data_IF_175058657101
#
_entry.id   IF_175058657101
#
_cell.length_a   1.000
_cell.length_b   1.000
_cell.length_c   1.000
_cell.angle_alpha   90.00
_cell.angle_beta   90.00
_cell.angle_gamma   90.00
#
_symmetry.space_group_name_H-M   'P 1'
#
loop_
_entity.id
_entity.type
_entity.pdbx_description
1 polymer ?
#
# COMPACT_ATOMS: atom_id res chain seq x y z
N UNK A 1 15.79 -5.56 2.58
CA UNK A 1 15.59 -6.90 3.54
C UNK A 1 15.24 -6.25 5.26
N UNK A 2 14.19 -6.69 5.39
CA UNK A 2 13.52 -6.89 6.36
C UNK A 2 14.49 -7.12 8.08
N UNK A 3 14.46 -6.58 8.75
CA UNK A 3 15.53 -7.48 10.09
C UNK A 3 14.66 -8.52 10.72
N UNK A 4 14.05 -8.73 10.95
CA UNK A 4 13.08 -10.56 11.09
C UNK A 4 14.24 -11.36 9.65
N UNK A 5 14.05 -11.16 8.31
CA UNK A 5 14.68 -12.06 7.77
C UNK A 5 16.07 -12.12 7.78
N UNK A 6 16.48 -10.73 8.54
CA UNK A 6 17.99 -10.19 8.89
C UNK A 6 18.37 -11.18 9.85
N UNK A 7 17.61 -11.19 10.87
CA UNK A 7 18.21 -12.02 12.00
C UNK A 7 18.05 -13.65 11.82
N UNK A 8 16.76 -13.99 11.17
CA UNK A 8 16.74 -15.50 10.67
C UNK A 8 17.35 -15.86 10.17
N UNK A 9 18.20 -15.18 9.17
CA UNK A 9 19.16 -15.96 8.53
C UNK A 9 20.89 -15.87 9.36
N UNK A 10 21.05 -14.51 9.89
CA UNK A 10 21.97 -14.73 11.49
C UNK A 10 21.99 -15.62 12.10
N UNK A 11 20.82 -16.13 12.85
CA UNK A 11 21.19 -17.40 13.90
C UNK A 11 21.64 -18.13 12.64
N UNK A 12 21.61 -19.22 11.45
CA UNK A 12 21.70 -19.66 11.04
C UNK A 12 22.94 -19.57 10.39
N UNK A 13 23.41 -18.58 9.85
CA UNK A 13 24.57 -18.90 8.66
C UNK A 13 25.80 -17.64 9.62
N UNK A 14 25.80 -17.07 10.42
CA UNK A 14 26.45 -16.14 11.35
C UNK A 14 26.66 -14.88 10.13
N UNK A 15 25.58 -13.77 10.28
CA UNK A 15 25.80 -12.59 9.23
C UNK A 15 26.74 -11.61 10.08
N UNK A 16 27.82 -12.06 11.21
CA UNK A 16 27.90 -10.95 11.80
C UNK A 16 29.26 -9.68 11.03
N UNK A 17 29.35 -9.84 9.96
CA UNK A 17 29.48 -9.37 8.92
C UNK A 17 29.00 -7.90 8.60
N UNK A 18 27.37 -8.61 8.16
CA UNK A 18 26.27 -7.57 7.83
C UNK A 18 25.97 -6.94 9.40
N UNK A 19 26.08 -7.37 10.44
CA UNK A 19 25.70 -6.57 11.83
C UNK A 19 26.73 -5.54 11.61
N UNK A 20 27.92 -5.87 11.57
CA UNK A 20 29.22 -4.76 11.83
C UNK A 20 28.80 -3.82 10.41
N UNK A 21 28.30 -4.17 9.19
CA UNK A 21 28.02 -3.34 8.35
C UNK A 21 26.66 -2.49 8.73
N UNK A 22 25.87 -2.80 8.93
CA UNK A 22 25.08 -2.31 9.99
C UNK A 22 25.26 -0.88 11.05
N UNK A 23 26.48 -1.46 11.94
CA UNK A 23 26.65 -0.47 12.96
C UNK A 23 27.43 0.64 12.14
N UNK A 24 28.06 0.16 11.52
CA UNK A 24 29.18 0.90 10.50
C UNK A 24 27.95 2.07 9.55
N UNK A 25 26.86 2.05 9.76
CA UNK A 25 26.00 2.85 8.79
C UNK A 25 25.74 2.73 7.18
N UNK A 26 26.92 1.46 7.05
CA UNK A 26 26.76 1.21 5.20
C UNK A 26 25.84 0.36 4.82
N UNK A 27 24.94 0.36 5.33
CA UNK A 27 23.17 -0.52 4.96
C UNK A 27 22.82 0.47 4.62
N UNK A 28 21.46 0.37 3.43
CA UNK A 28 20.15 1.34 2.92
C UNK A 28 19.12 0.17 3.07
N UNK A 29 17.77 0.42 3.35
CA UNK A 29 17.62 1.62 4.34
C UNK A 29 17.94 1.35 5.59
N UNK A 30 18.36 2.23 6.68
CA UNK A 30 19.03 2.29 8.25
C UNK A 30 17.83 1.33 9.09
N UNK A 31 18.21 0.46 9.50
CA UNK A 31 17.48 -0.51 10.14
C UNK A 31 16.20 0.07 11.11
N UNK A 32 16.64 1.60 11.49
CA UNK A 32 15.92 2.39 12.51
C UNK A 32 14.51 2.76 11.90
N UNK A 33 14.55 2.48 10.43
CA UNK A 33 12.97 2.29 9.79
C UNK A 33 12.07 1.32 10.06
N UNK A 34 12.59 0.43 10.16
CA UNK A 34 12.02 -1.29 10.72
C UNK A 34 10.81 -1.16 11.67
N UNK A 35 10.83 -0.84 13.18
CA UNK A 35 9.94 -0.42 14.02
C UNK A 35 8.55 0.48 13.38
N UNK A 36 9.09 1.79 12.61
CA UNK A 36 8.07 2.35 11.78
C UNK A 36 7.27 1.82 10.78
N UNK A 37 7.65 1.01 10.37
CA UNK A 37 7.43 0.44 9.07
C UNK A 37 5.96 -1.26 9.12
N UNK A 38 5.82 -1.53 10.33
CA UNK A 38 4.38 -2.14 10.95
C UNK A 38 3.32 -1.59 10.71
N UNK A 39 2.31 -2.31 10.30
CA UNK A 39 0.67 -1.59 9.97
C UNK A 39 0.07 -1.31 11.05
N UNK A 40 0.73 -1.83 12.45
CA UNK A 40 -0.11 -1.20 13.63
C UNK A 40 0.18 0.25 13.70
N UNK A 41 1.32 0.79 12.99
CA UNK A 41 1.39 2.64 13.17
C UNK A 41 0.57 3.13 12.46
N UNK A 42 -0.36 2.85 11.93
CA UNK A 42 -1.86 3.38 11.56
C UNK A 42 -2.40 3.82 12.49
N UNK A 43 -2.37 2.61 13.53
CA UNK A 43 -3.61 3.00 14.79
C UNK A 43 -2.77 4.76 15.63
N UNK A 44 -1.45 4.55 15.41
CA UNK A 44 -0.73 5.90 16.03
C UNK A 44 -0.96 7.20 15.46
N UNK A 45 -1.09 7.21 13.80
CA UNK A 45 -1.61 8.34 13.04
C UNK A 45 -3.32 8.68 13.31
N UNK A 46 -3.83 7.81 13.05
CA UNK A 46 -5.52 7.59 13.25
C UNK A 46 -5.99 7.57 14.95
N UNK A 47 -5.34 7.67 15.55
CA UNK A 47 -5.58 7.83 17.09
C UNK A 47 -5.20 9.03 18.07
N UNK A 48 -5.16 8.67 19.35
CA UNK A 48 -4.82 9.83 20.39
C UNK A 48 -3.67 10.82 19.78
N UNK A 49 -2.62 10.13 18.85
CA UNK A 49 -1.62 11.17 18.80
C UNK A 49 -1.77 11.67 17.29
N UNK A 50 -2.53 11.04 16.79
CA UNK A 50 -3.18 12.36 15.31
C UNK A 50 -2.41 13.49 15.32
N UNK A 51 -2.69 14.20 16.34
CA UNK A 51 -2.38 15.61 16.23
C UNK A 51 -0.96 16.15 15.60
N UNK A 52 -0.46 15.50 16.50
CA UNK A 52 1.34 15.01 15.94
C UNK A 52 1.60 15.02 14.18
N UNK A 53 0.97 14.64 13.58
CA UNK A 53 0.98 14.06 12.33
C UNK A 53 -0.26 15.34 11.12
N UNK A 54 0.84 15.48 10.22
CA UNK A 54 0.14 16.29 9.50
C UNK A 54 -1.20 16.10 8.71
N UNK A 55 -2.37 16.81 8.73
CA UNK A 55 -3.94 16.61 8.49
C UNK A 55 -4.13 16.05 7.19
N UNK A 56 -2.89 15.71 5.77
CA UNK A 56 -3.43 15.27 5.02
C UNK A 56 -2.59 14.05 5.24
N UNK A 57 -1.53 13.32 5.79
CA UNK A 57 -1.33 12.10 6.50
C UNK A 57 -2.66 11.42 7.00
N UNK A 58 -3.08 11.83 7.92
CA UNK A 58 -4.09 11.45 8.91
C UNK A 58 -5.37 11.26 7.79
N UNK A 59 -5.58 12.31 7.26
CA UNK A 59 -6.90 12.01 5.78
C UNK A 59 -6.49 11.36 5.04
N UNK A 60 -5.44 10.69 4.90
CA UNK A 60 -5.09 9.57 3.94
C UNK A 60 -4.74 7.94 4.46
N UNK A 61 -4.86 8.00 5.89
CA UNK A 61 -4.09 6.91 6.40
C UNK A 61 -5.74 6.28 6.99
N UNK A 62 -6.32 4.96 6.55
CA UNK A 62 -7.62 4.47 6.79
C UNK A 62 -7.54 4.35 8.56
N UNK A 63 -8.89 4.79 8.89
CA UNK A 63 -8.62 3.89 10.90
C UNK A 63 -8.56 2.29 11.02
N UNK A 64 -7.67 2.56 12.14
CA UNK A 64 -6.97 1.14 12.05
C UNK A 64 -6.88 1.54 13.56
N UNK A 65 -7.18 -0.19 13.96
CA UNK A 65 -6.76 -0.77 15.55
C UNK A 65 -6.04 -2.18 15.39
N UNK A 66 -4.77 -2.17 16.17
CA UNK A 66 -3.92 -3.10 16.73
C UNK A 66 -5.52 -4.81 17.23
N UNK A 67 -5.89 -5.62 16.66
CA UNK A 67 -7.15 -6.33 16.71
C UNK A 67 -6.74 -7.12 18.17
N UNK A 68 -7.48 -7.16 19.03
CA UNK A 68 -7.46 -7.70 20.61
C UNK A 68 -8.14 -7.30 21.86
N UNK A 69 -9.15 -8.14 22.23
CA UNK A 69 -10.11 -7.36 23.15
C UNK A 69 -9.82 -6.41 23.98
N UNK A 70 -10.90 -4.94 23.89
CA UNK A 70 -9.89 -3.70 24.05
C UNK A 70 -11.52 -2.44 24.42
N UNK A 71 -11.29 -1.95 24.77
CA UNK A 71 -12.18 -0.42 24.25
C UNK A 71 -11.30 0.46 23.89
N UNK A 72 -12.03 1.39 22.35
CA UNK A 72 -11.26 2.43 21.73
C UNK A 72 -12.42 2.96 21.00
N UNK A 73 -11.57 4.24 20.09
CA UNK A 73 -12.74 5.39 19.34
C UNK A 73 -12.68 4.10 18.01
N UNK A 74 -14.11 4.52 17.94
CA UNK A 74 -14.00 3.99 16.30
C UNK A 74 -13.83 5.33 15.08
N UNK A 75 -14.40 4.94 13.48
CA UNK A 75 -13.54 5.56 12.62
C UNK A 75 -14.44 7.27 12.79
N UNK A 76 -15.44 7.10 13.13
CA UNK A 76 -16.55 8.40 13.47
C UNK A 76 -15.94 8.98 14.70
N UNK A 77 -15.49 8.50 15.38
CA UNK A 77 -15.13 9.36 17.07
C UNK A 77 -16.05 8.86 17.89
N UNK A 78 -16.98 7.49 17.50
CA UNK A 78 -17.97 7.04 18.71
C UNK A 78 -16.70 5.81 19.46
N UNK A 79 -17.10 5.57 20.42
CA UNK A 79 -17.13 4.98 21.84
C UNK A 79 -17.36 3.54 21.31
N UNK A 80 -16.15 2.64 21.31
CA UNK A 80 -16.58 1.16 20.89
C UNK A 80 -15.70 0.45 22.58
N UNK A 81 -16.48 -0.18 22.79
CA UNK A 81 -16.65 -1.14 24.31
C UNK A 81 -15.71 -2.26 24.09
N UNK A 82 -15.87 -2.85 23.00
CA UNK A 82 -15.57 -4.26 22.61
C UNK A 82 -15.14 -4.14 21.45
N UNK A 83 -13.98 -3.47 20.88
CA UNK A 83 -13.48 -3.83 19.61
C UNK A 83 -13.64 -5.28 18.68
N UNK A 84 -13.90 -6.34 19.41
CA UNK A 84 -13.97 -7.65 19.29
C UNK A 84 -15.66 -7.65 18.67
N UNK A 85 -16.35 -7.76 19.09
CA UNK A 85 -17.83 -7.62 18.86
C UNK A 85 -18.41 -6.29 18.23
N UNK A 86 -17.74 -5.32 18.04
CA UNK A 86 -18.31 -4.14 17.30
C UNK A 86 -17.15 -4.38 15.70
N UNK A 87 -15.77 -5.04 15.24
CA UNK A 87 -15.64 -6.03 14.23
C UNK A 87 -16.52 -7.00 14.01
N UNK A 88 -17.40 -7.57 14.74
CA UNK A 88 -18.37 -8.91 13.97
C UNK A 88 -19.24 -7.99 13.51
N UNK A 89 -20.08 -7.20 14.24
CA UNK A 89 -21.05 -6.23 13.66
C UNK A 89 -21.11 -5.12 12.58
N UNK A 90 -19.38 -4.88 12.14
CA UNK A 90 -19.15 -4.00 11.14
C UNK A 90 -18.41 -4.57 9.72
N UNK A 91 -18.28 -5.91 9.80
CA UNK A 91 -17.70 -7.12 9.32
C UNK A 91 -17.43 -6.40 8.01
N UNK A 92 -18.50 -6.15 7.04
CA UNK A 92 -18.84 -5.74 5.89
C UNK A 92 -17.73 -5.02 5.10
N UNK A 93 -17.73 -3.69 6.22
CA UNK A 93 -17.15 -2.39 6.15
C UNK A 93 -15.63 -2.50 6.57
N UNK A 94 -14.75 -4.07 6.94
CA UNK A 94 -13.35 -3.85 7.59
C UNK A 94 -12.96 -4.68 6.80
N UNK A 95 -11.64 -5.09 6.95
CA UNK A 95 -10.26 -5.49 6.55
C UNK A 95 -9.62 -6.26 7.48
N UNK A 96 -9.42 -7.31 8.21
CA UNK A 96 -8.81 -7.71 9.02
C UNK A 96 -7.11 -8.10 8.06
N UNK A 97 -6.41 -7.72 8.51
CA UNK A 97 -4.63 -8.04 8.37
C UNK A 97 -3.50 -8.13 9.15
N UNK A 98 -2.51 -9.21 9.25
CA UNK A 98 -1.72 -9.40 9.36
C UNK A 98 -0.75 -7.82 9.94
N UNK A 99 0.02 -7.85 11.10
CA UNK A 99 0.79 -6.24 11.32
C UNK A 99 2.07 -6.56 10.36
N UNK A 100 2.58 -7.82 10.10
CA UNK A 100 3.65 -7.86 9.47
C UNK A 100 3.69 -9.52 9.00
N UNK A 101 3.86 -8.84 7.78
CA UNK A 101 4.05 -10.19 6.40
C UNK A 101 3.25 -9.37 4.87
N UNK A 102 4.06 -10.60 3.98
CA UNK A 102 3.80 -10.23 2.48
C UNK A 102 2.80 -10.95 1.55
N UNK A 103 2.42 -10.27 0.57
CA UNK A 103 1.64 -10.92 -0.65
C UNK A 103 0.09 -11.10 0.38
N UNK A 104 -0.31 -11.01 0.83
CA UNK A 104 -2.23 -10.84 1.00
C UNK A 104 -2.67 -12.04 1.97
N UNK A 105 -0.92 -13.09 2.46
CA UNK A 105 -1.93 -14.13 3.29
C UNK A 105 -2.10 -13.47 4.60
N UNK A 106 -3.45 -14.48 5.10
CA UNK A 106 -3.72 -13.55 6.33
C UNK A 106 -4.52 -12.77 6.38
N UNK A 107 -5.08 -12.03 4.81
CA UNK A 107 -5.99 -11.03 5.04
C UNK A 107 -6.94 -11.59 4.70
N UNK A 108 -7.76 -10.91 5.20
CA UNK A 108 -9.60 -10.72 5.55
C UNK A 108 -10.39 -9.91 4.82
N UNK A 109 -11.20 -9.55 4.02
CA UNK A 109 -11.93 -8.50 3.53
C UNK A 109 -13.33 -8.78 3.89
N UNK A 110 -14.22 -7.92 4.30
CA UNK A 110 -15.48 -8.08 4.44
C UNK A 110 -16.23 -7.57 3.55
N UNK A 111 -17.54 -8.55 3.12
CA UNK A 111 -17.95 -8.72 1.69
C UNK A 111 -17.34 -9.77 0.73
N UNK A 112 -16.01 -9.81 1.01
CA UNK A 112 -15.26 -10.75 -0.08
C UNK A 112 -15.27 -12.49 0.49
N UNK A 113 -14.70 -11.76 1.79
CA UNK A 113 -14.81 -13.33 2.85
C UNK A 113 -15.72 -13.10 3.74
N UNK A 114 -17.20 -13.56 3.13
CA UNK A 114 -18.62 -12.97 4.04
C UNK A 114 -18.56 -14.16 5.73
N UNK A 115 -17.98 -14.88 5.59
CA UNK A 115 -17.74 -15.77 7.20
C UNK A 115 -16.90 -15.13 8.21
N UNK A 116 -17.62 -13.84 8.98
CA UNK A 116 -16.80 -13.00 10.01
C UNK A 116 -16.48 -14.30 11.07
N UNK A 117 -16.90 -15.17 11.29
CA UNK A 117 -16.19 -16.00 12.46
C UNK A 117 -15.10 -16.47 11.98
N UNK A 118 -14.96 -17.05 10.47
CA UNK A 118 -13.66 -17.65 10.28
C UNK A 118 -12.65 -16.31 10.47
N UNK A 119 -12.29 -14.88 9.77
CA UNK A 119 -12.39 -14.31 9.58
C UNK A 119 -11.70 -13.35 11.37
N UNK A 120 -12.43 -13.31 12.19
CA UNK A 120 -12.33 -12.88 13.53
C UNK A 120 -11.67 -14.07 14.13
N UNK A 121 -12.24 -15.26 13.91
CA UNK A 121 -11.48 -16.40 14.68
C UNK A 121 -9.88 -17.06 14.33
N UNK A 122 -9.51 -16.58 13.37
CA UNK A 122 -8.47 -16.47 12.57
C UNK A 122 -7.24 -15.63 13.47
N UNK A 123 -7.54 -14.24 12.93
CA UNK A 123 -6.92 -13.21 13.48
C UNK A 123 -6.69 -13.14 14.94
N UNK A 124 -7.94 -13.62 15.89
CA UNK A 124 -7.57 -13.93 17.47
C UNK A 124 -6.67 -15.23 17.75
N UNK A 125 -6.69 -16.33 17.05
CA UNK A 125 -5.59 -17.42 16.74
C UNK A 125 -4.16 -17.28 16.81
N UNK A 126 -4.04 -16.64 15.73
CA UNK A 126 -2.86 -16.28 15.20
C UNK A 126 -2.55 -14.67 15.51
N UNK A 127 -2.76 -13.72 16.24
CA UNK A 127 -2.41 -12.88 17.24
C UNK A 127 -1.87 -11.40 15.95
N UNK A 128 -0.99 -10.66 16.65
CA UNK A 128 -0.11 -9.62 15.76
C UNK A 128 -1.70 -9.08 14.17
N UNK A 129 -2.70 -9.24 14.87
CA UNK A 129 -3.79 -8.73 13.20
C UNK A 129 -4.00 -7.12 14.02
N UNK A 130 -4.26 -5.97 12.65
CA UNK A 130 -4.84 -5.07 12.61
C UNK A 130 -6.12 -5.00 12.37
N UNK A 131 -7.39 -4.86 12.61
CA UNK A 131 -8.49 -4.19 12.07
C UNK A 131 -8.28 -3.19 11.35
N UNK A 132 -8.72 -2.47 9.88
CA UNK A 132 -8.65 -1.26 9.06
C UNK A 132 -10.34 -0.98 8.36
N UNK A 133 -10.63 0.40 8.45
CA UNK A 133 -11.66 0.65 7.85
C UNK A 133 -11.27 0.17 5.97
N UNK A 134 -12.65 -0.49 5.61
CA UNK A 134 -12.54 -0.71 3.99
C UNK A 134 -12.27 0.82 3.11
N UNK A 135 -11.54 0.63 2.25
CA UNK A 135 -11.49 2.06 1.82
C UNK A 135 -12.66 1.88 0.66
N UNK A 136 -13.41 2.86 0.30
CA UNK A 136 -14.41 3.12 -0.25
C UNK A 136 -13.62 2.65 -2.34
N UNK A 137 -14.46 1.54 -3.46
CA UNK A 137 -13.79 1.47 -4.30
C UNK A 137 -13.57 2.51 -5.27
N UNK A 138 -14.43 3.93 -5.18
CA UNK A 138 -14.51 4.92 -5.92
C UNK A 138 -13.21 5.56 -5.37
N UNK A 139 -12.61 5.65 -4.40
CA UNK A 139 -11.29 6.41 -4.31
C UNK A 139 -9.99 5.54 -4.26
N UNK A 140 -10.18 4.65 -5.11
CA UNK A 140 -9.06 3.41 -5.32
C UNK A 140 -8.93 2.49 -6.72
N UNK A 141 -9.90 2.96 -7.46
CA UNK A 141 -10.56 1.91 -8.29
C UNK A 141 -10.98 2.92 -9.78
N UNK A 142 -10.66 2.25 -10.53
CA UNK A 142 -10.70 2.92 -12.23
C UNK A 142 -11.37 2.00 -13.13
N UNK A 143 -12.03 2.66 -13.98
CA UNK A 143 -12.80 1.83 -15.73
C UNK A 143 -11.33 1.55 -16.24
N UNK A 144 -10.99 0.58 -16.97
CA UNK A 144 -9.70 0.38 -17.84
C UNK A 144 -10.34 -0.18 -19.05
N UNK A 145 -9.83 -0.44 -19.88
CA UNK A 145 -10.18 -1.06 -21.41
C UNK A 145 -9.57 -2.10 -20.93
N UNK A 146 -9.83 -3.19 -21.15
CA UNK A 146 -9.36 -4.45 -21.22
C UNK A 146 -9.67 -5.63 -22.26
N UNK A 147 -9.05 -6.49 -23.14
CA UNK A 147 -9.73 -7.82 -24.00
C UNK A 147 -10.60 -8.43 -22.69
N UNK A 148 -11.27 -8.99 -23.84
CA UNK A 148 -12.37 -10.45 -23.44
C UNK A 148 -11.81 -10.90 -24.56
N UNK A 149 -10.99 -12.09 -24.36
CA UNK A 149 -10.85 -12.93 -25.28
C UNK A 149 -12.06 -14.24 -26.08
N UNK A 150 -12.72 -14.36 -24.79
CA UNK A 150 -13.89 -15.19 -25.40
C UNK A 150 -15.05 -14.53 -25.87
N UNK A 151 -15.23 -13.42 -25.74
CA UNK A 151 -16.12 -12.74 -26.79
C UNK A 151 -15.52 -11.90 -27.87
N UNK A 152 -14.52 -12.34 -27.87
CA UNK A 152 -13.71 -11.35 -28.93
C UNK A 152 -13.93 -9.62 -28.97
N UNK A 153 -13.52 -9.10 -27.96
CA UNK A 153 -14.20 -7.73 -27.91
C UNK A 153 -13.24 -6.92 -27.22
N UNK A 154 -13.54 -5.90 -26.86
CA UNK A 154 -12.74 -5.02 -25.81
C UNK A 154 -13.97 -4.38 -24.69
N UNK A 155 -13.56 -4.34 -23.82
CA UNK A 155 -14.51 -3.62 -22.38
C UNK A 155 -13.71 -3.11 -21.60
N UNK A 156 -14.79 -2.31 -21.01
CA UNK A 156 -14.08 -1.32 -19.65
C UNK A 156 -14.31 -2.50 -18.28
N UNK A 157 -13.07 -2.87 -17.70
CA UNK A 157 -13.45 -3.39 -16.60
C UNK A 157 -12.83 -2.70 -15.54
N UNK A 158 -13.38 -3.05 -14.08
CA UNK A 158 -13.25 -2.12 -13.10
C UNK A 158 -11.75 -2.99 -12.38
N UNK A 159 -10.86 -1.78 -12.37
CA UNK A 159 -9.44 -2.83 -10.92
C UNK A 159 -9.32 -1.76 -10.27
N UNK A 160 -8.85 -2.02 -8.87
CA UNK A 160 -8.20 -1.16 -8.27
C UNK A 160 -6.75 -1.13 -8.76
N UNK A 161 -6.88 0.40 -8.18
CA UNK A 161 -5.45 1.11 -8.47
C UNK A 161 -5.10 1.41 -7.48
N UNK A 162 -3.47 1.19 -7.47
CA UNK A 162 -2.71 1.53 -6.20
C UNK A 162 -1.50 2.53 -6.74
N UNK A 163 -0.92 3.55 -6.26
CA UNK A 163 -0.54 4.74 -6.51
C UNK A 163 0.84 4.62 -5.27
N UNK A 164 2.07 4.53 -5.54
CA UNK A 164 2.89 4.09 -4.57
C UNK A 164 4.14 5.75 -5.23
N UNK A 165 4.41 5.76 -4.06
CA UNK A 165 5.57 7.36 -3.83
C UNK A 165 6.71 6.59 -3.75
N UNK A 166 7.94 7.12 -4.19
CA UNK A 166 9.48 6.90 -3.62
C UNK A 166 9.60 8.44 -3.42
N UNK A 167 10.32 7.87 -2.11
CA UNK A 167 11.00 9.11 -1.48
C UNK A 167 12.24 9.26 -1.02
N UNK A 168 12.61 9.99 -0.84
CA UNK A 168 14.17 10.26 -0.31
C UNK A 168 14.25 11.36 0.28
N UNK A 169 14.93 11.63 1.67
CA UNK A 169 14.99 13.01 2.37
C UNK A 169 14.18 14.59 1.78
N UNK A 170 14.84 14.57 0.84
CA UNK A 170 14.44 16.16 -0.05
C UNK A 170 14.27 16.02 -1.58
N UNK A 171 13.47 14.97 -1.43
CA UNK A 171 13.32 14.89 -3.19
C UNK A 171 12.27 13.27 -3.07
N UNK A 172 11.36 13.11 -4.01
CA UNK A 172 10.64 11.94 -4.76
C UNK A 172 11.36 11.67 -6.18
N UNK A 173 11.74 10.15 -5.60
CA UNK A 173 12.32 9.67 -7.09
C UNK A 173 11.39 9.27 -8.11
N UNK A 174 9.98 9.38 -7.65
CA UNK A 174 9.13 8.73 -8.41
C UNK A 174 8.03 8.39 -8.28
N UNK A 175 7.15 7.33 -9.22
CA UNK A 175 5.52 6.74 -8.55
C UNK A 175 5.96 5.90 -9.50
N UNK A 176 5.17 5.24 -8.89
CA UNK A 176 4.29 3.12 -9.07
C UNK A 176 3.01 3.24 -9.26
N UNK A 177 2.29 3.50 -10.73
CA UNK A 177 1.20 3.03 -10.79
C UNK A 177 0.91 1.09 -10.65
N UNK A 178 0.09 0.86 -9.67
CA UNK A 178 -0.24 -0.68 -9.88
C UNK A 178 -1.80 -0.62 -10.18
N UNK A 179 -2.22 -1.63 -11.02
CA UNK A 179 -3.55 -2.02 -11.19
C UNK A 179 -3.89 -3.50 -10.69
N UNK A 180 -5.04 -3.80 -10.48
CA UNK A 180 -5.24 -5.40 -10.41
C UNK A 180 -6.97 -5.75 -10.05
N UNK A 181 -7.19 -6.88 -9.92
CA UNK A 181 -8.34 -7.47 -9.01
C UNK A 181 -8.10 -7.17 -7.10
N UNK A 182 -8.77 -7.92 -6.21
CA UNK A 182 -8.44 -7.25 -5.01
C UNK A 182 -7.92 -8.55 -4.68
N UNK A 183 -6.41 -8.98 -3.95
CA UNK A 183 -6.01 -7.87 -3.82
C UNK A 183 -5.23 -7.83 -5.09
N UNK A 184 -4.56 -6.01 -4.97
CA UNK A 184 -3.63 -6.00 -6.53
C UNK A 184 -2.32 -6.54 -6.44
N UNK A 185 -2.07 -7.02 -5.76
CA UNK A 185 -0.99 -8.14 -6.01
C UNK A 185 -0.17 -8.48 -7.18
N UNK A 186 0.69 -8.42 -7.44
CA UNK A 186 0.85 -9.23 -8.62
C UNK A 186 0.90 -11.01 -8.10
N UNK A 187 1.57 -11.28 -7.78
CA UNK A 187 1.25 -12.80 -7.18
C UNK A 187 -0.56 -13.27 -7.37
N UNK A 188 -0.81 -12.06 -7.30
CA UNK A 188 -2.82 -12.79 -7.57
C UNK A 188 -3.14 -12.08 -8.98
N UNK A 189 -2.49 -11.78 -9.61
CA UNK A 189 -2.77 -11.48 -11.09
C UNK A 189 -3.12 -9.95 -11.32
N UNK A 190 -2.29 -9.18 -10.56
CA UNK A 190 -2.38 -7.69 -10.41
C UNK A 190 -1.03 -7.22 -11.66
N UNK A 191 -0.70 -6.08 -11.92
CA UNK A 191 0.17 -5.26 -12.99
C UNK A 191 0.49 -4.02 -12.57
N UNK A 192 1.32 -3.23 -13.78
CA UNK A 192 1.24 -2.54 -13.67
C UNK A 192 0.71 -1.20 -14.55
N UNK A 193 0.59 -0.11 -14.14
CA UNK A 193 -0.09 0.98 -14.71
C UNK A 193 0.54 2.06 -14.96
N UNK A 194 1.11 2.38 -16.39
CA UNK A 194 2.00 3.36 -16.44
C UNK A 194 1.00 5.00 -16.49
N UNK A 195 2.19 5.29 -16.33
CA UNK A 195 1.69 6.55 -16.01
C UNK A 195 2.15 7.87 -16.77
N UNK A 196 0.78 8.80 -17.39
CA UNK A 196 0.88 10.01 -18.08
C UNK A 196 0.84 11.52 -17.53
N UNK A 197 1.17 12.25 -17.87
CA UNK A 197 1.10 13.70 -17.61
C UNK A 197 0.03 14.04 -18.26
N UNK A 198 -0.90 14.32 -17.88
CA UNK A 198 -2.12 15.23 -18.86
C UNK A 198 -1.31 16.66 -18.75
N UNK A 199 -1.41 17.08 -20.23
CA UNK A 199 -0.52 18.74 -20.09
C UNK A 199 -1.85 18.97 -21.37
N UNK A 200 -3.01 19.17 -20.88
CA UNK A 200 -3.94 20.28 -21.33
C UNK A 200 -5.06 20.45 -19.89
N UNK A 201 -5.93 21.37 -20.38
CA UNK A 201 -6.91 22.10 -19.90
C UNK A 201 -8.04 21.16 -19.66
N UNK A 202 -8.23 20.14 -20.01
CA UNK A 202 -9.49 19.14 -20.09
C UNK A 202 -9.16 18.64 -18.63
N UNK A 203 -10.39 18.50 -18.17
CA UNK A 203 -10.79 17.92 -16.87
C UNK A 203 -10.04 16.34 -16.73
N UNK A 204 -9.78 16.01 -15.49
CA UNK A 204 -9.38 14.39 -15.45
C UNK A 204 -10.08 13.25 -16.34
N UNK A 205 -11.27 13.43 -15.60
CA UNK A 205 -12.61 12.62 -16.18
C UNK A 205 -12.86 12.48 -17.44
N UNK A 206 -13.08 13.74 -18.16
CA UNK A 206 -13.56 13.79 -19.83
C UNK A 206 -11.98 13.23 -20.76
N UNK A 207 -10.65 13.48 -19.90
CA UNK A 207 -9.38 12.84 -20.61
C UNK A 207 -9.15 11.11 -20.91
N UNK A 208 -9.68 11.05 -19.29
CA UNK A 208 -9.70 9.11 -19.49
C UNK A 208 -10.83 8.92 -20.21
N UNK A 209 -11.94 9.23 -19.92
CA UNK A 209 -13.80 8.90 -20.95
C UNK A 209 -12.96 8.79 -22.16
N UNK A 210 -12.21 10.12 -22.81
CA UNK A 210 -11.74 10.22 -24.34
C UNK A 210 -10.56 8.99 -24.73
N UNK A 211 -10.00 8.52 -23.50
CA UNK A 211 -8.96 7.79 -23.87
C UNK A 211 -9.53 6.49 -23.88
N UNK A 212 -10.35 6.15 -22.99
CA UNK A 212 -11.44 5.17 -23.01
C UNK A 212 -12.06 4.76 -24.24
N UNK A 213 -12.93 5.42 -24.53
CA UNK A 213 -13.60 5.55 -26.14
C UNK A 213 -12.93 5.28 -27.17
N UNK A 214 -11.53 5.82 -27.13
CA UNK A 214 -10.60 5.94 -28.19
C UNK A 214 -10.35 4.19 -28.60
N UNK A 215 -9.51 3.43 -26.97
CA UNK A 215 -9.51 2.39 -27.03
C UNK A 215 -10.47 1.31 -27.10
N UNK A 216 -11.76 1.56 -26.84
CA UNK A 216 -13.36 0.64 -27.18
C UNK A 216 -13.38 1.04 -28.07
N UNK A 217 -13.55 2.05 -28.93
CA UNK A 217 -13.51 1.69 -30.53
C UNK A 217 -12.65 1.19 -31.33
N UNK A 218 -11.53 0.70 -31.09
CA UNK A 218 -10.52 0.03 -32.37
C UNK A 218 -10.94 -1.59 -32.39
N UNK A 219 -10.39 -2.00 -33.68
CA UNK A 219 -10.53 -3.61 -33.37
C UNK A 219 -9.94 -4.56 -32.45
N UNK A 220 -10.57 -5.48 -32.34
CA UNK A 220 -9.92 -6.41 -30.99
C UNK A 220 -8.41 -7.13 -32.04
N UNK A 221 -8.54 -6.82 -33.52
CA UNK A 221 -7.47 -7.42 -33.63
C UNK A 221 -6.10 -6.85 -33.40
N UNK A 222 -5.92 -5.45 -33.56
CA UNK A 222 -5.14 -4.15 -33.00
C UNK A 222 -4.78 -4.09 -31.94
N UNK A 223 -5.71 -4.39 -31.00
CA UNK A 223 -5.69 -4.18 -29.53
C UNK A 223 -4.95 -5.58 -28.67
N UNK A 224 -5.17 -6.45 -29.46
CA UNK A 224 -4.93 -7.96 -29.58
C UNK A 224 -3.30 -8.13 -29.58
N UNK A 225 -3.20 -7.88 -30.56
CA UNK A 225 -1.21 -7.59 -30.97
C UNK A 225 -0.67 -7.14 -30.39
N UNK A 226 -1.35 -5.54 -30.22
CA UNK A 226 -0.28 -4.60 -28.76
C UNK A 226 -0.39 -5.66 -27.80
N UNK A 227 -1.79 -6.09 -27.11
CA UNK A 227 -1.24 -6.74 -25.22
C UNK A 227 0.06 -7.82 -26.11
N UNK A 228 -0.01 -8.75 -26.79
CA UNK A 228 0.84 -9.67 -27.11
C UNK A 228 2.17 -9.12 -27.51
N UNK A 229 2.24 -8.24 -28.06
CA UNK A 229 3.46 -7.24 -28.01
C UNK A 229 4.15 -6.84 -26.46
N UNK A 230 3.04 -6.62 -25.64
CA UNK A 230 3.25 -6.19 -24.68
C UNK A 230 4.13 -7.24 -23.68
N UNK A 231 3.09 -8.41 -24.04
CA UNK A 231 3.88 -9.71 -23.42
C UNK A 231 5.11 -10.10 -23.51
N UNK A 232 5.49 -10.08 -25.04
CA UNK A 232 6.63 -10.68 -25.38
C UNK A 232 7.65 -9.93 -24.64
N UNK A 233 7.57 -8.35 -24.57
CA UNK A 233 8.64 -7.64 -24.20
C UNK A 233 9.20 -7.47 -22.84
N UNK A 234 7.70 -8.21 -21.87
CA UNK A 234 8.11 -8.16 -20.61
C UNK A 234 8.95 -10.00 -20.70
N UNK A 235 8.76 -10.47 -21.15
CA UNK A 235 9.64 -11.72 -21.35
C UNK A 235 11.02 -11.38 -21.53
N UNK A 236 11.38 -10.63 -22.71
CA UNK A 236 12.66 -10.50 -23.16
C UNK A 236 13.20 -9.25 -22.09
N UNK A 237 12.58 -8.61 -21.19
CA UNK A 237 13.31 -7.66 -20.70
C UNK A 237 13.68 -7.86 -18.99
N UNK A 238 12.74 -9.76 -18.59
CA UNK A 238 12.95 -10.42 -17.57
C UNK A 238 11.88 -8.93 -16.57
N UNK A 239 10.88 -8.62 -17.47
CA UNK A 239 9.77 -8.06 -16.43
C UNK A 239 8.60 -9.37 -15.93
N UNK A 240 9.48 -10.16 -15.50
CA UNK A 240 8.01 -11.28 -15.01
C UNK A 240 8.28 -11.40 -13.38
N UNK A 241 7.13 -11.97 -13.06
CA UNK A 241 6.67 -12.32 -11.78
C UNK A 241 6.10 -13.42 -11.66
N UNK A 242 6.42 -14.51 -10.73
CA UNK A 242 5.95 -15.72 -10.09
C UNK A 242 4.95 -16.52 -11.56
N UNK A 243 4.18 -16.01 -11.69
CA UNK A 243 3.22 -15.96 -12.62
C UNK A 243 3.61 -15.93 -14.35
N UNK A 244 4.54 -15.62 -14.65
CA UNK A 244 4.96 -14.99 -16.04
C UNK A 244 4.99 -13.63 -16.05
N UNK A 245 5.24 -13.06 -17.35
CA UNK A 245 4.98 -11.66 -17.22
C UNK A 245 4.09 -10.63 -16.58
N UNK A 246 4.71 -9.38 -16.17
CA UNK A 246 3.73 -8.37 -15.59
C UNK A 246 3.03 -7.71 -16.35
N UNK A 247 1.57 -8.03 -15.98
CA UNK A 247 0.62 -7.31 -17.02
C UNK A 247 0.88 -5.68 -16.61
N UNK A 248 0.07 -4.92 -17.88
CA UNK A 248 0.77 -3.54 -18.21
C UNK A 248 -1.10 -3.36 -18.63
N UNK A 249 -1.49 -1.96 -17.69
CA UNK A 249 -2.67 -1.58 -18.31
C UNK A 249 -2.61 -0.95 -19.76
N UNK A 250 -3.83 -1.04 -20.12
CA UNK A 250 -4.26 -0.60 -21.67
C UNK A 250 -3.85 0.90 -22.11
N UNK A 251 -4.48 1.68 -20.80
CA UNK A 251 -4.34 3.00 -21.04
C UNK A 251 -3.58 3.58 -19.62
N UNK A 252 -2.50 4.83 -19.61
CA UNK A 252 -1.61 4.85 -18.29
C UNK A 252 -2.43 5.48 -17.19
N UNK A 253 -2.38 5.84 -16.04
CA UNK A 253 -3.35 6.46 -15.04
C UNK A 253 -2.43 7.71 -15.00
N UNK A 254 -3.60 8.80 -15.45
CA UNK A 254 -3.32 9.96 -16.15
C UNK A 254 -3.09 10.96 -14.74
N UNK A 255 -2.14 12.01 -14.38
CA UNK A 255 -2.08 13.29 -13.15
C UNK A 255 -1.90 13.89 -14.31
N UNK A 256 -2.17 15.05 -13.45
CA UNK A 256 -1.51 16.85 -13.57
C UNK A 256 -0.38 17.00 -13.07
N UNK A 257 0.61 18.22 -13.77
CA UNK A 257 1.54 18.72 -13.15
C UNK A 257 0.70 19.62 -11.56
N UNK A 258 -0.13 19.76 -11.66
CA UNK A 258 -0.47 20.46 -10.11
C UNK A 258 -0.40 19.50 -9.48
N UNK A 259 -1.09 17.91 -9.31
CA UNK A 259 -1.35 16.69 -8.67
C UNK A 259 -0.17 16.47 -8.09
N UNK A 260 1.05 16.19 -9.19
CA UNK A 260 2.60 16.05 -8.89
C UNK A 260 3.27 17.01 -8.28
N UNK A 261 2.87 18.10 -7.80
CA UNK A 261 3.35 19.07 -7.07
C UNK A 261 3.11 18.78 -5.76
N UNK A 262 1.85 18.68 -5.72
CA UNK A 262 0.74 18.33 -4.44
C UNK A 262 1.38 16.86 -3.90
N UNK A 263 1.64 15.74 -4.97
CA UNK A 263 2.22 15.44 -4.66
C UNK A 263 3.93 15.13 -3.51
N UNK A 264 4.63 16.31 -3.68
CA UNK A 264 6.07 16.46 -3.50
C UNK A 264 5.60 16.73 -2.20
N UNK A 265 4.46 18.24 -1.94
CA UNK A 265 3.96 18.64 -0.48
C UNK A 265 3.78 17.37 0.37
N UNK A 266 3.05 16.37 -0.49
CA UNK A 266 2.60 15.13 0.54
C UNK A 266 3.77 14.33 0.96
N UNK A 267 4.77 13.91 -0.12
CA UNK A 267 5.61 12.86 0.39
C UNK A 267 6.83 13.79 1.71
N UNK A 268 7.30 15.09 1.27
CA UNK A 268 7.33 15.62 2.40
C UNK A 268 6.89 15.65 3.41
N UNK A 269 5.94 15.96 3.89
CA UNK A 269 5.23 15.76 5.07
C UNK A 269 5.20 14.61 5.62
N UNK A 270 4.99 12.92 4.76
CA UNK A 270 4.99 12.05 4.78
C UNK A 270 6.37 11.62 5.81
N UNK A 271 7.70 11.72 4.66
CA UNK A 271 9.02 11.99 5.27
C UNK A 271 9.03 12.06 6.76
N UNK A 272 8.72 13.96 6.93
CA UNK A 272 8.53 13.99 8.51
C UNK A 272 7.87 13.52 9.51
N UNK A 273 6.66 12.93 9.19
CA UNK A 273 5.85 12.32 10.43
C UNK A 273 6.23 11.30 10.16
N UNK A 274 7.07 9.93 9.46
CA UNK A 274 8.01 9.03 9.43
C UNK A 274 9.14 9.22 10.49
N UNK A 275 9.47 10.65 10.60
CA UNK A 275 11.05 10.75 11.72
C UNK A 275 10.28 11.32 12.98
N UNK A 276 8.76 12.16 13.04
CA UNK A 276 7.94 11.99 14.41
C UNK A 276 7.90 10.69 14.61
N UNK A 277 7.70 9.01 14.34
CA UNK A 277 7.03 7.98 14.28
C UNK A 277 8.21 7.32 15.22
N UNK A 278 9.67 7.94 14.63
CA UNK A 278 10.94 7.29 14.86
C UNK A 278 11.51 7.77 16.15
N UNK A 279 10.80 9.34 16.48
CA UNK A 279 11.49 9.57 17.60
C UNK A 279 10.28 9.31 18.25
N UNK A 280 8.88 9.66 18.44
CA UNK A 280 8.45 8.36 19.72
C UNK A 280 8.89 6.92 19.87
N UNK A 281 9.13 6.34 19.01
CA UNK A 281 9.47 4.85 19.57
C UNK A 281 11.47 4.95 20.17
N UNK A 282 11.85 5.76 19.52
CA UNK A 282 12.98 6.13 20.23
C UNK A 282 13.04 6.67 21.76
N UNK A 283 11.91 6.89 21.69
CA UNK A 283 11.49 7.55 23.33
C UNK A 283 10.89 6.69 24.23
N UNK A 284 10.27 5.78 23.35
CA UNK A 284 9.36 4.70 24.52
C UNK A 284 8.29 4.77 24.44
N UNK A 285 7.19 5.83 23.70
CA UNK A 285 6.07 5.94 23.49
C UNK A 285 5.06 5.08 22.87
N UNK A 286 5.84 4.43 22.14
CA UNK A 286 5.54 3.53 21.10
C UNK A 286 5.71 1.82 21.65
N UNK A 287 6.15 1.42 23.08
CA UNK A 287 6.73 0.22 23.26
C UNK A 287 5.27 -0.65 23.64
N UNK A 288 4.26 0.23 23.76
CA UNK A 288 2.90 -0.88 23.73
C UNK A 288 2.43 -1.33 22.47
N UNK A 289 2.67 -0.78 21.38
CA UNK A 289 2.25 -0.83 19.78
C UNK A 289 3.54 -1.41 18.95
N UNK A 290 4.70 -1.26 19.32
CA UNK A 290 6.26 -2.08 18.56
C UNK A 290 5.96 -3.13 18.92
N UNK A 291 4.74 -4.31 18.61
CA UNK A 291 5.42 -5.91 19.30
C UNK A 291 6.31 -6.68 17.98
N UNK A 292 7.79 -5.77 18.46
CA UNK A 292 8.79 -7.06 17.43
C UNK A 292 9.61 -7.75 18.27
N UNK A 293 10.57 -8.64 18.13
CA UNK A 293 10.97 -9.46 19.13
C UNK A 293 12.39 -8.20 19.08
N UNK A 294 12.79 -8.71 20.76
CA UNK A 294 13.65 -7.84 21.52
C UNK A 294 15.23 -7.58 20.87
N UNK A 295 15.49 -8.68 19.90
CA UNK A 295 16.81 -8.84 19.18
C UNK A 295 16.73 -8.14 17.75
N UNK A 296 15.70 -7.80 17.47
CA UNK A 296 15.43 -7.52 16.22
C UNK A 296 15.37 -5.86 16.50
N UNK A 297 14.93 -5.57 17.76
CA UNK A 297 14.94 -3.75 17.88
C UNK A 297 16.14 -3.78 18.15
N UNK A 298 17.15 -4.59 18.98
CA UNK A 298 18.63 -4.05 19.19
C UNK A 298 19.04 -4.02 18.05
N UNK A 299 18.70 -4.79 16.50
CA UNK A 299 19.61 -4.76 15.17
C UNK A 299 19.00 -3.00 15.01
N UNK A 300 17.96 -2.84 14.97
CA UNK A 300 17.28 -1.74 14.72
C UNK A 300 17.94 -0.36 15.79
N UNK A 301 17.96 -0.44 16.42
CA UNK A 301 19.04 0.56 17.35
C UNK A 301 20.91 0.30 17.08
N UNK A 302 21.04 -0.22 16.76
CA UNK A 302 22.40 -0.07 15.96
C UNK A 302 22.42 1.08 15.06
N UNK A 303 21.30 0.91 14.18
CA UNK A 303 21.16 2.30 13.00
C UNK A 303 20.37 2.68 13.29
N UNK A 304 19.87 3.44 14.03
CA UNK A 304 18.83 4.86 14.14
C UNK A 304 18.86 5.27 12.65
N UNK A 305 17.61 5.83 12.05
CA UNK A 305 17.57 6.12 11.02
C UNK A 305 18.07 7.70 11.17
N UNK A 306 17.32 8.71 11.97
CA UNK A 306 17.17 10.00 12.48
C UNK A 306 17.15 10.79 11.14
N UNK A 307 16.62 10.87 10.08
CA UNK A 307 16.54 11.61 8.62
C UNK A 307 18.26 11.20 7.77
N UNK A 308 18.66 10.29 8.62
CA UNK A 308 19.55 9.58 7.42
C UNK A 308 18.86 9.52 5.72
N UNK A 309 19.60 9.02 5.06
CA UNK A 309 19.01 8.81 3.79
C UNK A 309 19.03 7.38 3.45
N UNK A 310 17.14 7.41 3.22
CA UNK A 310 16.51 6.19 2.93
C UNK A 310 15.94 6.48 1.82
N UNK A 311 15.39 5.37 1.29
CA UNK A 311 14.12 5.14 0.56
C UNK A 311 12.39 4.81 1.04
N UNK A 312 11.89 5.67 0.95
CA UNK A 312 10.43 5.26 1.78
C UNK A 312 9.43 5.15 0.33
N UNK A 313 8.77 4.25 0.25
CA UNK A 313 7.91 3.98 -0.14
C UNK A 313 6.44 3.90 0.21
N UNK A 314 5.45 4.52 0.26
CA UNK A 314 4.33 5.10 0.73
C UNK A 314 3.10 4.61 -0.75
N UNK A 315 2.28 3.50 -0.40
CA UNK A 315 1.14 3.16 -0.88
C UNK A 315 -0.09 4.24 -0.17
N UNK A 316 -0.46 5.27 -0.63
CA UNK A 316 -1.90 6.28 0.01
C UNK A 316 -2.54 6.35 -1.36
N UNK A 317 -4.06 6.74 -0.12
CA UNK A 317 -5.45 6.66 -1.34
C UNK A 317 -5.34 7.76 -2.24
N UNK A 318 -4.93 8.25 -3.14
CA UNK A 318 -4.70 8.96 -4.05
C UNK A 318 -5.94 8.69 -5.29
N UNK A 319 -7.09 9.47 -5.20
CA UNK A 319 -8.19 9.81 -6.36
C UNK A 319 -7.24 10.99 -7.37
N UNK A 320 -6.85 10.59 -8.49
CA UNK A 320 -7.00 12.07 -9.32
C UNK A 320 -7.83 12.27 -10.36
N UNK A 321 -8.83 12.19 -10.26
CA UNK A 321 -10.10 12.56 -11.16
C UNK A 321 -10.89 11.48 -11.93
N UNK A 322 -10.39 10.29 -11.64
CA UNK A 322 -10.70 8.96 -12.76
C UNK A 322 -11.21 7.77 -12.22
N UNK A 323 -11.73 8.04 -10.97
CA UNK A 323 -12.59 7.39 -10.21
C UNK A 323 -14.24 6.80 -10.97
N UNK A 324 -14.42 5.72 -10.79
CA UNK A 324 -16.03 5.48 -11.57
C UNK A 324 -16.99 6.21 -10.39
N UNK A 325 -17.90 6.34 -11.69
CA UNK A 325 -19.00 7.11 -10.94
C UNK A 325 -20.01 5.98 -10.15
N UNK A 326 -20.61 6.87 -8.81
CA UNK A 326 -21.21 6.41 -7.98
C UNK A 326 -22.20 5.36 -8.73
N UNK A 327 -22.45 3.92 -8.59
CA UNK A 327 -23.50 3.22 -8.59
C UNK A 327 -24.48 3.12 -7.59
#
# INVERSE_FOLDING_TARGET
FNTDVLLSLHRKHDLSPLLQAVRENRVINPRGTEPINVKSMFEVITGPHRDRFHADIVGRTPWTRQFYPRRTDGPDGEAIDDLIAWTYSHWDNLVLKPERGYSGNGVRVGGVNKDADEAVGKALKEGNYIVQQKVPLKSWAEDIPALDPEKQNITLKRYQTDFRCLIGPDSVFGFLGRFGSVPTNVGSGGGVQPLGVLRSDMSMGDATERINEAILGMEYGDVFQIVEMQKKMAIERSFTYLLGPIKIALRPRLITTYQIESLKSYCAHLWSDCLTLERMWLEGELDDIVNIEEEELEIARLQPWRGSPAIIASDGLFDFGAGPQAS
#
